data_IF_771600031387
#
_entry.id   IF_771600031387
#
_cell.length_a   1.000
_cell.length_b   1.000
_cell.length_c   1.000
_cell.angle_alpha   90.00
_cell.angle_beta   90.00
_cell.angle_gamma   90.00
#
_symmetry.space_group_name_H-M   'P 1'
#
loop_
_entity.id
_entity.type
_entity.pdbx_description
1 polymer ?
#
# COMPACT_ATOMS: atom_id res chain seq x y z
N UNK A 1 -1.07 44.71 -14.54
CA UNK A 1 -0.38 43.95 -13.91
C UNK A 1 -0.45 43.21 -12.66
N UNK A 2 -0.78 43.87 -11.86
CA UNK A 2 -1.42 43.99 -10.30
C UNK A 2 -2.30 42.97 -10.35
N UNK A 3 -3.51 43.69 -11.06
CA UNK A 3 -4.92 43.27 -10.65
C UNK A 3 -5.06 41.66 -11.96
N UNK A 4 -4.34 41.24 -12.34
CA UNK A 4 -4.23 39.53 -12.90
C UNK A 4 -3.77 38.76 -11.69
N UNK A 5 -2.85 39.60 -10.76
CA UNK A 5 -2.34 38.30 -10.36
C UNK A 5 -3.37 38.31 -8.95
N UNK A 6 -4.07 39.38 -8.47
CA UNK A 6 -4.86 39.54 -7.60
C UNK A 6 -6.28 38.82 -8.05
N UNK A 7 -6.75 38.85 -9.41
CA UNK A 7 -7.39 37.69 -9.36
C UNK A 7 -6.93 35.86 -9.74
N UNK A 8 -5.81 35.95 -10.23
CA UNK A 8 -5.36 34.91 -9.85
C UNK A 8 -5.57 34.07 -8.51
N UNK A 9 -4.75 35.25 -7.44
CA UNK A 9 -4.92 34.73 -6.33
C UNK A 9 -6.15 34.39 -5.66
N UNK A 10 -7.12 35.34 -5.96
CA UNK A 10 -8.27 34.69 -5.85
C UNK A 10 -9.26 33.69 -6.06
N UNK A 11 -8.91 33.79 -7.34
CA UNK A 11 -9.12 32.47 -7.95
C UNK A 11 -8.41 30.64 -7.68
N UNK A 12 -7.10 30.61 -7.16
CA UNK A 12 -6.65 29.92 -6.61
C UNK A 12 -7.36 29.87 -5.29
N UNK A 13 -7.42 30.94 -4.24
CA UNK A 13 -8.40 30.84 -2.59
C UNK A 13 -9.40 30.22 -3.54
N UNK A 14 -10.69 30.63 -4.35
CA UNK A 14 -11.84 30.29 -4.64
C UNK A 14 -11.65 28.75 -4.77
N UNK A 15 -10.58 28.43 -5.34
CA UNK A 15 -10.67 26.66 -5.95
C UNK A 15 -10.43 25.66 -4.56
N UNK A 16 -9.68 27.18 -3.85
CA UNK A 16 -8.62 25.77 -2.88
C UNK A 16 -9.93 25.48 -1.66
N UNK A 17 -10.63 26.82 -1.46
CA UNK A 17 -11.69 26.94 -0.02
C UNK A 17 -12.59 25.70 -0.18
N UNK A 18 -12.96 24.93 -1.12
CA UNK A 18 -14.00 24.01 -1.60
C UNK A 18 -13.73 22.45 -1.66
N UNK A 19 -12.33 22.33 -1.57
CA UNK A 19 -11.80 21.25 -1.22
C UNK A 19 -11.67 20.57 0.12
N UNK A 20 -12.93 19.96 0.56
CA UNK A 20 -13.12 19.35 2.04
C UNK A 20 -11.96 17.95 1.94
N UNK A 21 -10.82 18.07 3.05
CA UNK A 21 -10.59 16.81 3.13
C UNK A 21 -11.47 16.20 3.22
N UNK A 22 -11.52 14.27 2.64
CA UNK A 22 -12.01 13.42 2.98
C UNK A 22 -12.31 13.01 4.49
N UNK A 23 -13.11 12.57 4.64
CA UNK A 23 -13.44 12.18 6.59
C UNK A 23 -12.09 10.71 6.69
N UNK A 24 -11.74 10.73 7.45
CA UNK A 24 -10.56 9.95 7.78
C UNK A 24 -11.40 8.99 9.15
N UNK A 25 -11.39 7.33 8.61
CA UNK A 25 -11.82 6.15 9.18
C UNK A 25 -11.10 5.24 9.49
N UNK A 26 -10.63 5.49 10.89
CA UNK A 26 -9.42 4.92 11.40
C UNK A 26 -10.23 3.40 11.79
N UNK A 27 -9.16 2.16 11.56
CA UNK A 27 -9.40 0.82 12.03
C UNK A 27 -7.53 0.44 13.14
N UNK A 28 -7.93 -0.13 13.79
CA UNK A 28 -6.66 -1.34 14.44
C UNK A 28 -6.17 -2.12 13.70
N UNK A 29 -5.33 -2.93 14.25
CA UNK A 29 -5.14 -4.00 14.16
C UNK A 29 -5.80 -5.21 14.27
N UNK A 30 -5.74 -6.04 13.74
CA UNK A 30 -7.39 -7.10 14.10
C UNK A 30 -8.50 -6.46 13.67
N UNK A 31 -9.31 -5.74 13.57
CA UNK A 31 -10.17 -4.93 13.10
C UNK A 31 -10.48 -5.57 11.37
N UNK A 32 -11.34 -5.19 11.52
CA UNK A 32 -12.14 -5.77 9.67
C UNK A 32 -12.70 -4.13 9.37
N UNK A 33 -11.67 -3.73 8.38
CA UNK A 33 -11.77 -2.57 7.54
C UNK A 33 -12.79 -3.24 6.32
N UNK A 34 -14.13 -2.87 6.06
CA UNK A 34 -14.80 -2.30 5.35
C UNK A 34 -14.54 -1.55 4.03
N UNK A 35 -14.10 -1.59 2.66
CA UNK A 35 -13.89 -0.75 1.75
C UNK A 35 -15.13 0.17 1.42
N UNK A 36 -16.52 -0.68 0.89
CA UNK A 36 -17.87 -0.29 0.62
C UNK A 36 -17.19 0.92 -0.98
N UNK A 37 -17.87 1.70 -0.94
CA UNK A 37 -17.78 2.45 -2.12
C UNK A 37 -16.45 3.46 -2.06
N UNK A 38 -15.76 3.56 -1.13
CA UNK A 38 -14.38 3.99 -1.18
C UNK A 38 -13.36 3.47 -2.12
N UNK A 39 -12.60 4.60 -3.31
CA UNK A 39 -11.69 3.88 -4.02
C UNK A 39 -9.99 4.78 -3.55
N UNK A 40 -9.48 4.37 -3.80
CA UNK A 40 -7.77 5.03 -3.94
C UNK A 40 -7.62 5.36 -5.72
N UNK A 41 -8.53 5.28 -6.70
CA UNK A 41 -7.53 5.75 -7.75
C UNK A 41 -9.34 5.19 -8.65
N UNK A 42 -10.02 6.03 -9.09
CA UNK A 42 -11.77 5.72 -9.37
C UNK A 42 -11.28 4.70 -10.87
N UNK A 43 -10.05 4.59 -11.64
CA UNK A 43 -10.29 3.57 -12.90
C UNK A 43 -10.24 2.13 -13.01
N UNK A 44 -9.63 1.47 -11.83
CA UNK A 44 -9.19 0.53 -11.64
C UNK A 44 -10.33 -0.37 -10.68
N UNK A 45 -10.12 0.29 -9.19
CA UNK A 45 -10.94 -0.44 -7.98
C UNK A 45 -12.52 -0.54 -7.93
N UNK A 46 -13.03 -1.64 -7.88
CA UNK A 46 -14.28 -1.53 -6.94
C UNK A 46 -14.10 -2.34 -6.32
N UNK A 47 -14.04 -2.07 -5.25
CA UNK A 47 -13.75 -3.05 -3.61
C UNK A 47 -15.23 -3.06 -2.67
N UNK A 48 -16.18 -2.63 -3.55
CA UNK A 48 -17.70 -2.86 -3.03
C UNK A 48 -17.66 -4.47 -2.82
N UNK A 49 -17.98 -4.82 -1.31
CA UNK A 49 -18.24 -5.93 -0.57
C UNK A 49 -17.05 -6.59 -0.03
N UNK A 50 -15.67 -6.20 -0.48
CA UNK A 50 -14.46 -6.60 0.23
C UNK A 50 -14.17 -5.34 1.71
N UNK A 51 -13.55 -6.18 2.18
CA UNK A 51 -13.03 -5.96 3.70
C UNK A 51 -11.36 -6.40 3.82
N UNK A 52 -10.62 -5.69 4.73
CA UNK A 52 -9.24 -5.78 4.45
C UNK A 52 -9.03 -6.08 6.33
N UNK A 53 -8.16 -6.75 6.97
CA UNK A 53 -7.79 -7.06 7.84
C UNK A 53 -6.39 -7.11 8.09
N UNK A 54 -5.45 -6.12 8.74
CA UNK A 54 -3.98 -6.27 8.97
C UNK A 54 -3.81 -6.87 10.47
N UNK A 55 -2.78 -8.24 10.09
CA UNK A 55 -2.88 -9.41 10.96
C UNK A 55 -1.45 -9.35 11.82
N UNK A 56 -0.71 -8.86 11.28
CA UNK A 56 0.67 -8.84 11.51
C UNK A 56 1.70 -8.17 10.75
N UNK A 57 2.34 -6.97 11.40
CA UNK A 57 3.47 -6.28 10.62
C UNK A 57 5.08 -6.35 11.05
N UNK A 58 5.79 -6.32 9.97
CA UNK A 58 7.35 -6.52 10.64
C UNK A 58 8.53 -6.06 10.08
N UNK A 59 9.33 -5.36 11.00
CA UNK A 59 10.79 -5.09 10.06
C UNK A 59 11.91 -5.51 9.63
N UNK A 60 12.11 -5.84 8.67
CA UNK A 60 13.70 -7.12 8.53
C UNK A 60 14.23 -6.54 7.22
N UNK A 61 15.67 -6.73 7.16
CA UNK A 61 16.69 -6.39 5.91
C UNK A 61 15.92 -7.39 4.97
N UNK A 62 16.39 -6.83 3.60
CA UNK A 62 16.56 -7.30 2.38
C UNK A 62 16.29 -8.56 2.00
N UNK A 63 17.76 -9.05 2.83
CA UNK A 63 18.59 -10.32 2.94
C UNK A 63 17.54 -11.06 3.55
N UNK A 64 17.19 -10.62 4.90
CA UNK A 64 16.02 -11.55 5.70
C UNK A 64 14.46 -11.91 4.67
N UNK A 65 14.33 -11.20 4.35
CA UNK A 65 13.27 -11.10 3.24
C UNK A 65 13.19 -12.15 1.87
N UNK A 66 14.04 -12.05 1.63
CA UNK A 66 14.31 -12.56 0.47
C UNK A 66 14.61 -14.41 1.41
N UNK A 67 15.31 -14.70 2.31
CA UNK A 67 15.43 -15.95 2.83
C UNK A 67 14.24 -16.38 3.66
N UNK A 68 13.47 -15.48 4.27
CA UNK A 68 11.99 -15.75 4.68
C UNK A 68 10.99 -16.58 3.67
N UNK A 69 11.11 -16.16 2.23
CA UNK A 69 10.15 -16.83 1.26
C UNK A 69 11.20 -17.59 0.45
N UNK A 70 12.30 -17.93 0.83
CA UNK A 70 13.13 -19.20 0.11
C UNK A 70 14.35 -18.79 -1.60
N UNK A 71 13.95 -17.26 -1.82
CA UNK A 71 14.39 -16.66 -2.85
C UNK A 71 15.99 -16.35 -3.27
N UNK A 72 16.41 -17.11 -3.67
CA UNK A 72 18.00 -16.95 -3.93
C UNK A 72 18.75 -16.33 -5.49
N UNK A 73 19.07 -14.99 -5.17
CA UNK A 73 19.66 -14.17 -6.03
C UNK A 73 20.93 -14.94 -7.10
N UNK A 74 21.51 -15.67 -6.78
CA UNK A 74 22.48 -16.43 -7.49
C UNK A 74 21.83 -17.62 -8.52
N UNK A 75 20.70 -18.15 -7.70
CA UNK A 75 19.82 -18.95 -8.61
C UNK A 75 18.68 -18.87 -9.15
N UNK A 76 17.93 -17.79 -8.62
CA UNK A 76 16.45 -17.23 -9.25
C UNK A 76 16.47 -16.05 -10.19
N UNK A 77 17.96 -15.15 -10.39
CA UNK A 77 17.97 -14.20 -10.67
C UNK A 77 18.00 -12.40 -9.88
N UNK A 78 18.79 -11.92 -10.29
CA UNK A 78 18.77 -10.86 -9.08
C UNK A 78 17.50 -9.46 -9.60
N UNK A 79 17.06 -9.02 -8.79
CA UNK A 79 15.64 -8.92 -8.08
C UNK A 79 16.16 -7.36 -8.77
N UNK A 80 17.49 -6.72 -8.26
CA UNK A 80 17.95 -5.32 -7.85
C UNK A 80 19.12 -5.33 -8.55
N UNK A 81 19.19 -4.65 -9.57
CA UNK A 81 20.92 -4.20 -9.63
C UNK A 81 21.54 -3.46 -8.74
N UNK A 82 22.52 -3.46 -8.32
CA UNK A 82 23.82 -2.79 -7.32
C UNK A 82 23.15 -1.36 -7.42
N UNK A 83 23.62 -0.82 -8.23
CA UNK A 83 23.37 0.53 -8.43
C UNK A 83 21.64 1.16 -8.43
N UNK A 84 20.83 0.19 -8.67
CA UNK A 84 19.62 0.80 -8.90
C UNK A 84 18.99 1.36 -7.34
N UNK A 85 18.10 2.53 -7.83
CA UNK A 85 17.83 3.36 -6.25
C UNK A 85 16.27 3.54 -6.19
N UNK A 86 15.86 1.98 -6.17
CA UNK A 86 14.65 1.13 -5.89
C UNK A 86 15.18 0.08 -5.52
N UNK A 87 16.61 -0.19 -5.31
CA UNK A 87 17.00 -1.18 -4.40
C UNK A 87 16.55 -1.07 -3.21
N UNK A 88 15.66 -1.98 -2.40
CA UNK A 88 15.69 -2.06 -0.72
C UNK A 88 16.94 -2.13 0.06
N UNK A 89 16.82 -1.54 1.31
CA UNK A 89 17.97 -2.12 2.46
C UNK A 89 16.89 -2.76 3.26
N UNK A 90 16.03 -2.21 3.73
CA UNK A 90 14.98 -2.70 4.92
C UNK A 90 13.04 -2.82 4.41
N UNK A 91 12.85 -3.59 4.71
CA UNK A 91 10.89 -4.09 4.44
C UNK A 91 10.56 -3.89 5.55
N UNK A 92 9.42 -2.81 5.61
CA UNK A 92 8.53 -3.15 6.69
C UNK A 92 7.20 -4.42 5.96
N UNK A 93 7.13 -5.08 6.13
CA UNK A 93 6.08 -6.30 5.71
C UNK A 93 5.00 -6.17 6.60
N UNK A 94 3.55 -6.13 5.78
CA UNK A 94 2.38 -6.13 6.62
C UNK A 94 1.41 -7.10 5.77
N UNK A 95 1.38 -8.32 6.66
CA UNK A 95 0.33 -9.44 6.52
C UNK A 95 -1.01 -9.13 6.69
N UNK A 96 -1.55 -9.00 5.29
CA UNK A 96 -3.28 -9.01 5.53
C UNK A 96 -3.88 -9.87 4.86
N UNK A 97 -5.50 -9.64 5.92
CA UNK A 97 -6.47 -10.82 5.33
C UNK A 97 -7.59 -10.38 4.48
N UNK A 98 -7.96 -10.25 3.43
CA UNK A 98 -8.49 -10.10 2.28
C UNK A 98 -9.91 -10.79 2.47
N UNK A 99 -11.18 -10.27 2.55
CA UNK A 99 -12.05 -11.20 2.54
C UNK A 99 -13.29 -10.37 1.16
N UNK A 100 -13.97 -11.21 0.40
CA UNK A 100 -15.02 -10.65 -0.63
C UNK A 100 -16.43 -11.30 -0.03
N UNK A 101 -16.76 -10.79 0.21
CA UNK A 101 -18.35 -10.70 1.38
C UNK A 101 -19.80 -10.45 0.09
N UNK A 102 -19.62 -10.61 -1.27
CA UNK A 102 -20.30 -10.25 -2.21
C UNK A 102 -20.77 -12.03 -2.35
N UNK A 103 -22.01 -12.04 -2.51
CA UNK A 103 -22.78 -13.65 -3.05
C UNK A 103 -22.48 -13.98 -4.33
N UNK A 104 -22.18 -13.11 -5.42
CA UNK A 104 -22.31 -13.48 -6.64
C UNK A 104 -20.58 -12.97 -7.53
N UNK A 105 -20.28 -13.12 -8.18
CA UNK A 105 -19.48 -12.71 -9.15
C UNK A 105 -19.59 -11.21 -9.67
N UNK A 106 -19.27 -10.44 -9.18
CA UNK A 106 -19.02 -8.99 -9.49
C UNK A 106 -18.19 -9.08 -10.38
N UNK A 107 -18.27 -8.51 -11.89
CA UNK A 107 -17.14 -8.51 -12.44
C UNK A 107 -16.40 -7.17 -12.68
N UNK A 108 -17.19 -5.98 -11.43
CA UNK A 108 -16.69 -4.60 -11.81
C UNK A 108 -15.70 -4.42 -10.48
N UNK A 109 -15.87 -5.40 -9.32
CA UNK A 109 -15.54 -5.27 -8.43
C UNK A 109 -13.63 -6.04 -8.06
N UNK A 110 -12.72 -5.76 -7.88
CA UNK A 110 -11.66 -5.91 -7.13
C UNK A 110 -10.50 -5.23 -6.28
N UNK A 111 -9.69 -5.85 -6.44
CA UNK A 111 -8.62 -4.66 -5.42
C UNK A 111 -7.11 -4.63 -6.27
N UNK A 112 -6.52 -3.68 -5.95
CA UNK A 112 -5.19 -3.09 -6.40
C UNK A 112 -4.59 -2.64 -4.85
N UNK A 113 -3.54 -3.15 -4.93
CA UNK A 113 -2.51 -2.93 -4.06
C UNK A 113 -1.58 -2.14 -4.56
N UNK A 114 -1.36 -1.45 -5.65
CA UNK A 114 -0.13 -0.98 -6.35
C UNK A 114 -0.39 0.79 -5.75
N UNK A 115 -1.65 1.09 -5.06
CA UNK A 115 -2.13 1.96 -4.52
C UNK A 115 -2.12 2.00 -2.94
N UNK A 116 -2.28 0.82 -2.36
CA UNK A 116 -1.60 0.84 -0.97
C UNK A 116 -0.72 1.75 -0.39
N UNK A 117 -0.46 2.47 0.46
CA UNK A 117 0.70 3.22 0.89
C UNK A 117 0.51 2.75 2.70
N UNK A 118 1.95 2.69 3.09
CA UNK A 118 2.03 3.16 4.41
C UNK A 118 2.52 4.23 4.46
N UNK A 119 1.74 4.79 5.41
CA UNK A 119 1.84 6.45 5.71
C UNK A 119 2.52 6.44 7.02
N UNK A 120 3.33 7.59 7.20
CA UNK A 120 3.15 8.60 8.69
C UNK A 120 3.20 10.17 8.15
N UNK A 121 3.31 10.53 9.39
CA UNK A 121 3.44 12.43 9.35
C UNK A 121 4.57 12.85 8.20
N UNK A 122 5.20 12.49 7.83
CA UNK A 122 6.48 13.16 7.31
C UNK A 122 7.05 12.59 5.49
N UNK A 123 6.47 10.85 5.93
CA UNK A 123 6.61 9.99 4.80
C UNK A 123 6.11 8.74 4.36
N UNK A 124 6.45 8.42 3.45
CA UNK A 124 5.54 7.36 2.93
C UNK A 124 6.05 6.14 2.11
N UNK A 125 5.62 5.21 2.51
CA UNK A 125 6.34 3.49 2.17
C UNK A 125 5.54 3.12 0.51
N UNK A 126 5.75 2.68 -0.05
CA UNK A 126 5.55 2.11 -1.56
C UNK A 126 5.67 0.59 -1.38
N UNK A 127 4.35 -0.24 -2.01
CA UNK A 127 4.98 -1.87 -2.19
C UNK A 127 5.71 -2.20 -3.47
N UNK A 128 6.88 -3.01 -3.04
CA UNK A 128 7.48 -3.41 -3.66
C UNK A 128 6.87 -4.59 -4.56
N UNK A 129 7.00 -4.31 -5.86
CA UNK A 129 6.09 -5.65 -7.09
C UNK A 129 6.63 -6.46 -7.12
N UNK A 130 8.38 -6.66 -7.41
CA UNK A 130 9.39 -8.08 -7.17
C UNK A 130 8.89 -8.28 -6.17
N UNK A 131 9.51 -7.69 -4.46
CA UNK A 131 9.17 -8.71 -3.13
C UNK A 131 7.66 -9.34 -3.22
N UNK A 132 6.50 -8.45 -3.83
CA UNK A 132 5.14 -8.80 -3.73
C UNK A 132 4.93 -10.00 -4.25
N UNK A 133 5.64 -10.01 -5.88
CA UNK A 133 5.26 -11.55 -6.05
C UNK A 133 6.22 -12.72 -5.58
N UNK A 134 7.32 -12.72 -5.35
CA UNK A 134 7.68 -13.55 -4.45
C UNK A 134 7.10 -14.03 -3.19
N UNK A 135 6.94 -12.87 -2.43
CA UNK A 135 5.79 -12.76 -0.96
C UNK A 135 4.15 -13.80 -1.49
N UNK A 136 3.98 -13.48 -2.24
CA UNK A 136 2.46 -14.35 -2.27
C UNK A 136 2.64 -15.36 -3.76
N UNK A 137 4.08 -15.87 -4.05
CA UNK A 137 4.05 -17.03 -5.08
C UNK A 137 3.19 -16.70 -6.47
N UNK A 138 3.71 -15.15 -6.98
CA UNK A 138 2.97 -15.05 -8.20
C UNK A 138 3.97 -15.67 -9.56
N UNK A 139 3.27 -16.32 -10.18
CA UNK A 139 3.88 -16.89 -11.39
C UNK A 139 4.18 -15.39 -12.54
N UNK A 140 5.14 -15.66 -12.96
CA UNK A 140 6.07 -14.99 -14.17
C UNK A 140 5.21 -14.77 -14.53
N UNK A 141 4.50 -15.57 -15.75
CA UNK A 141 3.38 -15.06 -16.37
C UNK A 141 2.50 -14.33 -16.11
N UNK A 142 2.02 -14.00 -14.77
CA UNK A 142 1.56 -13.38 -13.66
C UNK A 142 1.76 -11.63 -13.50
N UNK A 143 3.06 -11.88 -13.42
CA UNK A 143 3.68 -10.53 -12.54
C UNK A 143 3.04 -9.24 -13.71
N UNK A 144 3.17 -9.34 -14.78
CA UNK A 144 2.74 -8.28 -15.80
C UNK A 144 1.37 -7.50 -15.44
N UNK A 145 0.20 -8.65 -14.69
CA UNK A 145 -1.18 -8.61 -14.53
C UNK A 145 -1.27 -7.24 -13.39
N UNK A 146 -0.05 -6.56 -12.72
CA UNK A 146 0.15 -6.15 -11.35
C UNK A 146 -0.42 -6.46 -10.05
N UNK A 147 -0.41 -5.78 -9.65
CA UNK A 147 -1.26 -6.23 -7.94
C UNK A 147 -2.66 -6.33 -7.84
N UNK A 148 -3.16 -6.69 -9.09
CA UNK A 148 -5.11 -6.33 -9.15
C UNK A 148 -5.20 -8.04 -9.33
N UNK A 149 -6.43 -7.84 -8.46
CA UNK A 149 -6.79 -9.05 -8.35
C UNK A 149 -8.44 -9.25 -7.80
N UNK A 150 -9.10 -10.25 -7.89
CA UNK A 150 -10.44 -10.78 -7.74
C UNK A 150 -10.49 -11.95 -6.91
N UNK A 151 -11.13 -12.05 -5.66
CA UNK A 151 -11.46 -13.00 -4.90
C UNK A 151 -13.36 -13.30 -5.51
N UNK A 152 -13.42 -15.03 -5.69
CA UNK A 152 -14.48 -15.63 -5.37
C UNK A 152 -15.30 -15.04 -4.89
N UNK A 153 -16.60 -15.18 -4.86
CA UNK A 153 -17.70 -14.67 -3.69
C UNK A 153 -17.74 -15.77 -2.63
N UNK A 154 -17.88 -15.02 -1.12
CA UNK A 154 -17.59 -15.23 -0.39
C UNK A 154 -16.66 -16.47 0.04
N UNK A 155 -15.35 -15.86 -0.02
CA UNK A 155 -13.87 -16.26 0.14
C UNK A 155 -13.41 -15.16 0.32
N UNK A 156 -12.22 -15.54 1.18
CA UNK A 156 -11.18 -14.80 1.54
C UNK A 156 -9.79 -15.39 1.30
N UNK A 157 -8.43 -14.46 1.33
CA UNK A 157 -7.12 -14.81 1.62
C UNK A 157 -6.06 -13.83 1.83
N UNK A 158 -4.99 -14.67 2.01
CA UNK A 158 -3.77 -13.63 2.51
C UNK A 158 -2.68 -13.23 1.78
N UNK A 159 -2.56 -12.02 1.86
CA UNK A 159 -1.67 -11.53 1.46
C UNK A 159 -0.49 -10.70 2.35
N UNK A 160 1.17 -10.51 1.86
CA UNK A 160 1.60 -9.94 2.11
C UNK A 160 2.52 -8.78 1.22
N UNK A 161 2.41 -7.86 1.99
CA UNK A 161 2.79 -6.28 1.50
C UNK A 161 4.30 -5.94 1.56
N UNK A 162 4.94 -6.26 0.98
CA UNK A 162 6.24 -5.73 1.35
C UNK A 162 6.48 -3.64 0.44
N UNK A 163 5.94 -3.35 2.07
CA UNK A 163 7.05 -1.81 1.79
C UNK A 163 8.25 -1.56 1.89
N UNK A 164 8.75 -0.89 1.01
CA UNK A 164 10.05 -0.64 1.04
C UNK A 164 10.74 0.51 1.16
N UNK A 165 11.94 0.74 1.80
CA UNK A 165 12.74 1.92 1.95
C UNK A 165 14.29 1.65 2.32
N UNK A 166 15.31 2.39 2.15
CA UNK A 166 16.59 2.64 2.05
C UNK A 166 17.27 3.48 2.74
N UNK A 167 17.68 3.18 4.08
CA UNK A 167 18.16 4.14 5.14
C UNK A 167 19.19 4.78 4.40
N UNK A 168 20.49 3.81 3.60
CA UNK A 168 21.18 4.75 2.91
C UNK A 168 21.39 5.29 2.26
N UNK A 169 20.20 5.93 1.26
CA UNK A 169 20.21 6.11 0.16
C UNK A 169 19.95 7.68 0.37
N UNK A 170 20.83 8.72 -0.81
CA UNK A 170 20.69 9.88 -0.36
C UNK A 170 19.48 10.23 -0.60
N UNK A 171 18.62 9.52 -1.19
CA UNK A 171 17.44 9.92 -2.18
C UNK A 171 16.30 9.76 -1.17
N UNK A 172 16.47 8.52 -0.11
CA UNK A 172 15.16 8.22 0.85
C UNK A 172 15.79 8.67 2.27
N UNK A 173 15.52 9.65 2.62
CA UNK A 173 15.98 10.23 4.28
C UNK A 173 15.69 9.16 5.25
N UNK A 174 14.59 8.39 4.99
CA UNK A 174 13.95 7.83 6.14
C UNK A 174 14.66 6.47 6.91
N UNK A 175 15.48 6.83 8.00
CA UNK A 175 16.17 5.30 9.25
C UNK A 175 15.22 4.60 9.46
N UNK A 176 15.56 3.39 9.84
CA UNK A 176 14.78 2.39 10.50
C UNK A 176 14.12 2.57 11.77
N UNK A 177 14.91 3.73 12.82
CA UNK A 177 14.19 4.25 13.47
C UNK A 177 13.13 5.17 13.50
N UNK A 178 13.22 5.83 12.89
CA UNK A 178 11.99 6.74 12.42
C UNK A 178 10.87 6.03 12.06
N UNK A 179 11.27 4.74 10.86
CA UNK A 179 9.90 3.99 10.75
C UNK A 179 9.44 3.02 11.60
N UNK A 180 10.04 2.39 13.12
CA UNK A 180 9.91 2.12 13.50
C UNK A 180 9.07 3.04 15.12
N UNK A 181 9.58 3.95 15.44
CA UNK A 181 8.83 4.78 15.93
C UNK A 181 7.39 6.09 15.41
N UNK A 182 7.15 5.43 14.51
CA UNK A 182 6.25 6.65 13.44
C UNK A 182 5.17 5.81 14.16
N UNK A 183 3.70 6.83 13.97
CA UNK A 183 2.26 6.27 13.61
C UNK A 183 2.15 5.52 12.33
N UNK A 184 2.19 4.70 12.21
CA UNK A 184 2.02 4.45 10.78
C UNK A 184 0.41 3.99 10.51
N UNK A 185 0.06 4.34 9.48
CA UNK A 185 -1.09 3.80 8.71
C UNK A 185 -1.00 3.01 7.58
N UNK A 186 -1.45 2.21 7.33
CA UNK A 186 -1.93 1.61 6.20
C UNK A 186 -3.35 1.80 5.31
N UNK A 187 -3.39 3.30 4.27
CA UNK A 187 -4.20 3.63 3.86
C UNK A 187 -4.80 2.54 2.43
N UNK A 188 -6.10 2.65 2.56
CA UNK A 188 -6.68 1.45 1.76
C UNK A 188 -7.92 2.54 0.98
N UNK A 189 -8.04 3.18 1.24
CA UNK A 189 -8.68 4.47 0.18
C UNK A 189 -8.50 5.61 0.54
N UNK A 190 -8.40 6.59 -0.12
CA UNK A 190 -9.04 8.21 -0.37
C UNK A 190 -10.06 8.74 -0.74
N UNK A 191 -10.71 8.14 -1.51
CA UNK A 191 -12.23 9.05 -1.18
C UNK A 191 -13.48 8.14 -1.83
N UNK A 192 -14.33 8.42 -0.95
CA UNK A 192 -15.03 9.79 -0.37
C UNK A 192 -14.81 9.55 1.21
N UNK A 193 -14.22 8.60 1.78
CA UNK A 193 -13.32 8.41 3.20
C UNK A 193 -12.31 7.78 2.90
N UNK A 194 -11.54 8.38 3.29
CA UNK A 194 -9.98 8.21 3.51
C UNK A 194 -9.91 6.51 4.99
N UNK A 195 -10.03 5.61 4.34
CA UNK A 195 -10.06 4.23 5.01
C UNK A 195 -8.45 4.15 5.31
N UNK A 196 -8.39 3.91 6.94
CA UNK A 196 -6.95 3.38 7.28
C UNK A 196 -7.01 2.40 8.32
N UNK A 197 -5.80 1.77 8.24
CA UNK A 197 -5.81 0.40 9.25
C UNK A 197 -4.09 1.41 10.28
N UNK A 198 -4.33 1.68 11.41
CA UNK A 198 -3.05 1.44 12.38
C UNK A 198 -2.47 0.37 12.37
N UNK A 199 -1.15 0.88 12.08
CA UNK A 199 -0.46 -0.56 12.12
C UNK A 199 0.75 -0.34 12.93
N UNK A 200 1.19 -1.24 14.38
CA UNK A 200 2.12 -1.17 15.09
C UNK A 200 2.73 -2.47 14.61
N UNK A 201 3.97 -2.61 14.94
CA UNK A 201 4.93 -3.85 15.09
C UNK A 201 4.70 -5.01 15.46
N UNK A 202 4.45 -6.41 15.24
CA UNK A 202 4.13 -7.22 15.72
C UNK A 202 5.27 -8.07 16.11
N UNK A 203 5.83 -9.05 17.22
CA UNK A 203 7.23 -9.82 18.16
C UNK A 203 7.10 -10.64 16.88
#
# INVERSE_FOLDING_TARGET
MLSLVLLLGIRIWMVNRGIESPEVVQFEMGEEAEIGRNIFNDRVENMNGYSVTAESARIMTYEDYLKKYGYNEEEDGVLFEEDNMLRPEMIYEVDILVKNHNKEDNTGCGISYSDYKLTASDFMLSVSSPLYWIANDIAEENQNLMMSFRLRPESEMRFHLPFYFAPGSPAESVSEETVRDADLQLVLSLYPEQRQIRIDETE
#
